data_IF_687008167429
#
_entry.id   IF_687008167429
#
_cell.length_a   1.000
_cell.length_b   1.000
_cell.length_c   1.000
_cell.angle_alpha   90.00
_cell.angle_beta   90.00
_cell.angle_gamma   90.00
#
_symmetry.space_group_name_H-M   'P 1'
#
loop_
_entity.id
_entity.type
_entity.pdbx_description
1 polymer ?
#
# COMPACT_ATOMS: atom_id res chain seq x y z
N UNK A 1 26.70 2.42 9.61
CA UNK A 1 27.07 1.31 9.28
C UNK A 1 25.47 0.37 8.60
N UNK A 2 25.58 0.56 6.96
CA UNK A 2 24.74 -0.02 6.30
C UNK A 2 24.46 -1.57 7.08
N UNK A 3 23.19 -2.05 7.04
CA UNK A 3 22.40 -3.12 7.15
C UNK A 3 23.00 -4.48 5.80
N UNK A 4 23.60 -5.31 6.33
CA UNK A 4 23.85 -6.18 5.33
C UNK A 4 22.79 -6.42 4.61
N UNK A 5 22.52 -6.89 3.11
CA UNK A 5 21.35 -7.04 2.34
C UNK A 5 20.90 -8.17 2.68
N UNK A 6 20.02 -8.24 2.46
CA UNK A 6 19.16 -10.32 3.47
C UNK A 6 19.67 -10.59 2.49
N UNK A 7 20.01 -12.06 2.78
CA UNK A 7 20.08 -13.26 2.51
C UNK A 7 19.13 -13.59 1.20
N UNK A 8 18.85 -14.17 0.34
CA UNK A 8 17.53 -14.26 -0.46
C UNK A 8 17.59 -15.94 0.43
N UNK A 9 16.03 -16.46 0.52
CA UNK A 9 15.35 -17.02 1.52
C UNK A 9 15.80 -18.82 0.46
N UNK A 10 16.16 -18.76 -0.44
CA UNK A 10 16.53 -19.71 -1.11
C UNK A 10 18.35 -20.52 -0.90
N UNK A 11 18.77 -18.96 -0.79
CA UNK A 11 20.76 -19.21 -0.48
C UNK A 11 20.88 -20.55 0.63
N UNK A 12 19.47 -20.29 1.32
CA UNK A 12 19.81 -21.28 3.00
C UNK A 12 19.33 -22.59 2.59
N UNK A 13 19.11 -22.95 1.47
CA UNK A 13 18.49 -24.37 0.42
C UNK A 13 19.71 -24.82 -0.19
N UNK A 14 19.91 -24.21 -0.92
CA UNK A 14 21.61 -24.60 -1.92
C UNK A 14 22.56 -23.64 -2.56
N UNK A 15 23.66 -24.23 -1.75
CA UNK A 15 24.34 -22.99 -1.99
C UNK A 15 25.05 -21.99 -2.95
N UNK A 16 25.04 -20.73 -3.23
CA UNK A 16 25.45 -20.11 -4.31
C UNK A 16 24.37 -19.66 -5.23
N UNK A 17 23.02 -20.00 -4.81
CA UNK A 17 21.24 -19.91 -5.47
C UNK A 17 21.50 -18.71 -6.10
N UNK A 18 21.85 -17.81 -4.92
CA UNK A 18 22.14 -16.20 -5.03
C UNK A 18 22.43 -15.37 -6.31
N UNK A 19 23.71 -16.19 -6.52
CA UNK A 19 24.50 -16.26 -7.85
C UNK A 19 23.74 -15.96 -8.68
N UNK A 20 22.75 -16.62 -8.70
CA UNK A 20 22.26 -17.00 -10.26
C UNK A 20 20.90 -16.18 -10.06
N UNK A 21 20.41 -15.68 -9.29
CA UNK A 21 18.77 -14.88 -8.91
C UNK A 21 19.16 -13.41 -9.25
N UNK A 22 18.05 -12.92 -9.99
CA UNK A 22 18.03 -11.65 -10.61
C UNK A 22 18.28 -11.02 -9.09
N UNK A 23 19.02 -9.56 -8.91
CA UNK A 23 18.89 -9.20 -7.94
C UNK A 23 17.59 -8.27 -7.34
N UNK A 24 17.12 -8.51 -6.49
CA UNK A 24 15.77 -8.40 -5.73
C UNK A 24 15.46 -6.46 -6.32
N UNK A 25 14.77 -6.65 -6.71
CA UNK A 25 14.02 -4.95 -7.36
C UNK A 25 15.41 -4.39 -8.75
N UNK A 26 15.44 -5.30 -9.17
CA UNK A 26 15.82 -5.53 -11.00
C UNK A 26 15.57 -5.53 -11.79
N UNK A 27 13.93 -5.86 -11.18
CA UNK A 27 12.57 -6.14 -12.50
C UNK A 27 11.89 -5.87 -11.75
N UNK A 28 10.52 -4.93 -12.41
CA UNK A 28 9.17 -4.66 -11.69
C UNK A 28 8.13 -5.49 -12.73
N UNK A 29 7.06 -5.66 -12.13
CA UNK A 29 6.29 -6.67 -12.93
C UNK A 29 5.83 -5.71 -13.90
N UNK A 30 5.19 -4.14 -13.50
CA UNK A 30 4.30 -3.45 -14.21
C UNK A 30 5.16 -2.07 -14.95
N UNK A 31 5.45 -1.18 -15.42
CA UNK A 31 5.59 -0.01 -16.03
C UNK A 31 5.33 0.56 -15.42
N UNK A 32 6.34 1.65 -14.82
CA UNK A 32 6.31 2.71 -14.19
C UNK A 32 5.58 3.43 -14.72
N UNK A 33 5.35 4.86 -13.54
CA UNK A 33 5.12 5.91 -14.09
C UNK A 33 5.44 6.69 -15.13
N UNK A 34 6.93 6.38 -15.59
CA UNK A 34 8.04 7.12 -16.30
C UNK A 34 7.92 6.64 -17.54
N UNK A 35 7.44 5.25 -17.85
CA UNK A 35 7.44 4.67 -18.55
C UNK A 35 6.14 4.31 -19.58
N UNK A 36 6.38 5.86 -19.92
CA UNK A 36 4.92 6.26 -20.57
C UNK A 36 4.66 5.42 -22.19
N UNK A 37 5.59 4.72 -22.64
CA UNK A 37 4.62 4.11 -23.97
C UNK A 37 3.87 2.55 -23.41
N UNK A 38 3.95 1.83 -22.15
CA UNK A 38 3.37 1.21 -22.39
C UNK A 38 1.70 1.83 -21.67
N UNK A 39 1.57 2.84 -20.99
CA UNK A 39 0.13 3.63 -20.64
C UNK A 39 -0.28 4.39 -21.59
N UNK A 40 0.27 4.99 -22.52
CA UNK A 40 0.21 5.65 -23.83
C UNK A 40 -0.71 4.45 -24.83
N UNK A 41 -0.34 3.28 -24.25
CA UNK A 41 -1.01 1.92 -25.28
C UNK A 41 -1.97 1.35 -25.11
N UNK A 42 -2.50 2.05 -24.05
CA UNK A 42 -3.74 1.53 -23.34
C UNK A 42 -4.95 2.30 -24.20
N UNK A 43 -6.42 1.57 -24.92
CA UNK A 43 -7.06 2.20 -25.36
C UNK A 43 -7.78 3.23 -25.04
N UNK A 44 -8.22 4.19 -25.76
CA UNK A 44 -8.89 5.95 -24.78
C UNK A 44 -9.70 5.64 -23.67
N UNK A 45 -10.71 4.71 -24.14
CA UNK A 45 -11.61 4.89 -23.11
C UNK A 45 -11.50 4.43 -21.75
N UNK A 46 -10.46 3.36 -22.08
CA UNK A 46 -9.53 2.09 -20.37
C UNK A 46 -8.83 3.86 -19.77
N UNK A 47 -8.35 4.54 -20.21
CA UNK A 47 -7.26 5.28 -19.55
C UNK A 47 -8.49 6.82 -19.29
N UNK A 48 -9.03 6.97 -19.65
CA UNK A 48 -10.94 7.95 -19.25
C UNK A 48 -11.06 6.98 -18.35
N UNK A 49 -11.73 5.92 -18.33
CA UNK A 49 -12.13 5.18 -16.89
C UNK A 49 -11.24 5.71 -15.49
N UNK A 50 -10.22 5.24 -15.68
CA UNK A 50 -8.78 5.09 -14.77
C UNK A 50 -9.32 6.61 -14.08
N UNK A 51 -8.97 7.77 -15.33
CA UNK A 51 -8.50 9.08 -14.72
C UNK A 51 -9.89 9.29 -13.71
N UNK A 52 -10.90 8.96 -14.29
CA UNK A 52 -12.28 9.46 -13.85
C UNK A 52 -12.69 8.87 -12.14
N UNK A 53 -11.58 8.00 -12.13
CA UNK A 53 -11.72 7.02 -10.76
C UNK A 53 -10.83 7.54 -9.96
N UNK A 54 -10.20 8.27 -10.61
CA UNK A 54 -8.88 8.70 -9.88
C UNK A 54 -9.44 10.23 -9.42
N UNK A 55 -10.18 11.14 -10.39
CA UNK A 55 -10.77 12.16 -9.89
C UNK A 55 -12.11 11.95 -9.17
N UNK A 56 -12.61 10.82 -8.79
CA UNK A 56 -13.51 11.11 -7.87
C UNK A 56 -13.40 11.07 -6.71
N UNK A 57 -11.73 10.80 -6.50
CA UNK A 57 -10.80 10.67 -4.79
C UNK A 57 -10.00 12.08 -5.00
N UNK A 58 -10.04 12.63 -5.75
CA UNK A 58 -9.25 14.26 -5.73
C UNK A 58 -9.47 14.91 -4.29
N UNK A 59 -9.12 15.13 -3.38
CA UNK A 59 -9.33 15.61 -2.20
C UNK A 59 -10.35 14.92 -1.59
N UNK A 60 -9.88 13.43 -1.22
CA UNK A 60 -10.39 12.60 -0.49
C UNK A 60 -9.90 12.83 1.09
N UNK A 61 -10.46 12.93 1.68
CA UNK A 61 -10.72 12.84 3.54
C UNK A 61 -9.91 12.60 4.22
N UNK A 62 -9.35 11.08 3.44
CA UNK A 62 -8.88 10.02 4.32
C UNK A 62 -9.23 9.76 5.84
N UNK A 63 -10.33 9.31 6.04
CA UNK A 63 -11.27 9.17 7.02
C UNK A 63 -10.20 8.14 8.35
N UNK A 64 -10.26 8.66 9.52
CA UNK A 64 -9.02 7.92 10.30
C UNK A 64 -9.89 6.56 10.95
N UNK A 65 -8.82 5.57 10.89
CA UNK A 65 -9.51 4.33 11.77
C UNK A 65 -9.29 4.43 13.16
N UNK A 66 -10.34 5.01 13.55
CA UNK A 66 -11.01 5.56 15.15
C UNK A 66 -10.94 4.07 16.20
N UNK A 67 -10.56 4.35 17.33
CA UNK A 67 -10.64 3.33 18.13
C UNK A 67 -11.93 2.49 18.49
N UNK A 68 -13.07 3.53 18.22
CA UNK A 68 -14.65 2.93 18.58
C UNK A 68 -14.74 1.95 17.28
N UNK A 69 -14.23 1.67 16.35
CA UNK A 69 -14.16 0.46 15.23
C UNK A 69 -13.49 -0.52 15.65
N UNK A 70 -12.82 -0.96 16.64
CA UNK A 70 -12.31 -1.61 17.84
C UNK A 70 -13.33 -1.95 18.71
N UNK A 71 -13.70 -0.98 19.18
CA UNK A 71 -14.71 -1.36 20.17
C UNK A 71 -15.41 -1.96 20.37
N UNK A 72 -16.41 -1.72 18.85
CA UNK A 72 -17.47 -2.11 18.29
C UNK A 72 -17.73 -3.65 18.17
N UNK A 73 -16.66 -3.76 17.38
CA UNK A 73 -16.19 -5.49 17.01
C UNK A 73 -15.62 -5.68 18.28
N UNK A 74 -14.89 -5.20 19.31
CA UNK A 74 -14.53 -6.04 20.61
C UNK A 74 -16.27 -6.43 21.29
N UNK A 75 -16.72 -5.51 21.76
CA UNK A 75 -18.35 -5.85 22.13
C UNK A 75 -19.21 -6.34 21.58
N UNK A 76 -19.62 -6.58 19.97
CA UNK A 76 -20.91 -7.04 19.37
C UNK A 76 -20.10 -7.61 18.02
N UNK A 77 -19.10 -7.97 18.44
CA UNK A 77 -18.58 -8.68 16.93
C UNK A 77 -18.50 -8.08 15.67
N UNK A 78 -18.88 -6.81 15.43
CA UNK A 78 -19.34 -6.44 14.37
C UNK A 78 -18.18 -5.42 13.86
N UNK A 79 -17.50 -5.87 12.22
CA UNK A 79 -16.87 -5.39 12.02
C UNK A 79 -16.87 -4.60 11.07
N UNK A 80 -17.73 -4.47 10.16
CA UNK A 80 -18.33 -3.66 9.17
C UNK A 80 -17.79 -2.85 8.90
N UNK A 81 -17.75 -1.50 9.99
CA UNK A 81 -17.48 0.33 9.98
C UNK A 81 -16.22 -0.30 9.93
N UNK A 82 -15.09 -1.00 10.50
CA UNK A 82 -14.10 -0.96 10.23
C UNK A 82 -12.94 -1.10 8.92
N UNK A 83 -13.77 -2.04 8.47
CA UNK A 83 -13.72 -2.54 7.15
C UNK A 83 -14.12 -1.72 5.82
N UNK A 84 -15.11 -1.03 6.26
CA UNK A 84 -15.39 0.01 5.22
C UNK A 84 -14.57 1.03 5.10
N UNK A 85 -14.09 2.01 6.17
CA UNK A 85 -13.47 2.89 6.34
C UNK A 85 -11.96 2.49 5.77
N UNK A 86 -11.64 1.04 5.94
CA UNK A 86 -9.97 0.65 5.79
C UNK A 86 -10.11 0.78 4.11
N UNK A 87 -11.24 -0.03 3.73
CA UNK A 87 -11.43 -0.36 2.36
C UNK A 87 -11.50 1.05 1.48
N UNK A 88 -12.48 2.39 2.10
CA UNK A 88 -12.33 3.00 1.17
C UNK A 88 -11.00 3.62 0.81
N UNK A 89 -9.89 3.85 1.89
CA UNK A 89 -8.70 4.36 1.84
C UNK A 89 -8.15 3.93 0.95
N UNK A 90 -7.87 2.80 0.89
CA UNK A 90 -7.02 1.67 -0.17
C UNK A 90 -7.52 2.03 -1.91
N UNK A 91 -8.96 1.64 -1.85
CA UNK A 91 -10.12 2.20 -2.77
C UNK A 91 -9.45 3.21 -3.24
N UNK A 92 -8.96 4.34 -2.56
CA UNK A 92 -8.78 5.74 -3.13
C UNK A 92 -7.34 5.76 -3.06
N UNK A 93 -6.74 5.28 -2.81
CA UNK A 93 -5.36 5.33 -3.17
C UNK A 93 -4.98 4.69 -4.36
N UNK A 94 -5.39 3.08 -4.73
CA UNK A 94 -5.26 2.75 -5.60
C UNK A 94 -5.50 3.45 -6.81
N UNK A 95 -7.05 4.09 -7.14
CA UNK A 95 -7.50 4.96 -8.05
C UNK A 95 -6.50 6.06 -8.26
N UNK A 96 -6.38 6.66 -7.33
CA UNK A 96 -4.98 7.78 -7.57
C UNK A 96 -3.76 8.04 -8.00
N UNK A 97 -3.24 6.46 -7.37
CA UNK A 97 -2.09 5.86 -7.66
C UNK A 97 -2.13 5.81 -9.48
N UNK A 98 -3.31 4.83 -9.59
CA UNK A 98 -3.23 4.29 -11.45
C UNK A 98 -3.41 5.17 -12.52
N UNK A 99 -4.25 6.48 -11.79
CA UNK A 99 -4.89 7.57 -12.63
C UNK A 99 -3.33 8.53 -12.72
N UNK A 100 -2.80 8.87 -11.51
CA UNK A 100 -1.20 8.98 -11.87
C UNK A 100 -0.54 8.55 -12.64
N UNK A 101 -0.36 6.91 -13.10
CA UNK A 101 0.56 5.70 -13.77
C UNK A 101 -0.04 6.31 -15.49
N UNK A 102 -1.39 6.73 -15.46
CA UNK A 102 -2.19 6.94 -16.74
C UNK A 102 -1.59 7.51 -17.27
N UNK A 103 -2.06 9.32 -16.51
CA UNK A 103 -1.90 10.97 -17.16
C UNK A 103 -0.87 11.66 -17.13
N UNK A 104 0.07 10.78 -15.96
CA UNK A 104 1.59 11.52 -15.25
C UNK A 104 1.69 13.34 -15.15
N UNK A 105 0.70 13.51 -14.92
CA UNK A 105 0.54 15.42 -14.77
C UNK A 105 0.45 15.76 -13.17
N UNK A 106 0.85 14.83 -12.29
CA UNK A 106 1.62 15.19 -10.87
C UNK A 106 0.08 15.75 -9.97
N UNK A 107 -0.92 15.96 -10.57
CA UNK A 107 -2.44 16.54 -9.79
C UNK A 107 -2.97 15.91 -8.91
N UNK A 108 -2.48 14.07 -8.71
CA UNK A 108 -2.73 13.37 -7.48
C UNK A 108 -1.80 13.26 -6.95
N UNK A 109 -1.06 13.53 -6.82
CA UNK A 109 0.39 13.29 -6.03
C UNK A 109 0.30 13.43 -4.67
N UNK A 110 -0.59 14.64 -4.24
CA UNK A 110 -0.07 15.19 -2.64
C UNK A 110 -1.29 14.16 -2.30
N UNK A 111 -2.51 13.71 -3.01
CA UNK A 111 -3.58 13.18 -2.50
C UNK A 111 -3.27 11.60 -2.46
N UNK A 112 -2.06 11.40 -3.39
CA UNK A 112 -1.16 10.09 -2.92
C UNK A 112 -0.62 10.17 -1.59
N UNK A 113 0.57 11.31 -1.65
CA UNK A 113 1.38 11.49 -0.42
C UNK A 113 0.35 11.24 1.33
N UNK A 114 -0.77 11.97 0.85
CA UNK A 114 -2.02 11.90 2.20
C UNK A 114 -2.33 10.41 2.22
N UNK A 115 -2.22 9.69 1.21
CA UNK A 115 -2.96 8.23 1.68
C UNK A 115 -1.87 7.59 2.24
N UNK A 116 -0.50 7.87 1.60
CA UNK A 116 0.62 6.62 2.13
C UNK A 116 0.55 6.83 3.62
N UNK A 117 0.65 7.86 3.94
CA UNK A 117 1.39 8.58 5.17
C UNK A 117 -0.34 8.23 6.27
N UNK A 118 -1.14 8.95 5.69
CA UNK A 118 -2.30 8.21 6.25
C UNK A 118 -2.77 6.54 6.42
N UNK A 119 -2.17 6.33 5.87
CA UNK A 119 -2.35 4.33 5.91
C UNK A 119 -0.97 3.70 6.68
N UNK A 120 0.10 4.57 6.58
CA UNK A 120 1.18 3.88 7.61
C UNK A 120 1.30 4.46 9.28
N UNK A 121 0.21 5.33 9.43
CA UNK A 121 -0.28 5.85 10.93
C UNK A 121 -0.95 5.20 11.12
N UNK A 122 -1.77 3.74 10.68
CA UNK A 122 -2.88 3.01 10.87
C UNK A 122 -2.42 1.84 11.91
N UNK A 123 -2.27 2.04 13.31
CA UNK A 123 -1.71 0.74 14.36
C UNK A 123 -1.75 -0.49 13.81
N UNK A 124 -2.59 -0.95 13.10
CA UNK A 124 -2.82 -2.40 12.68
C UNK A 124 -3.36 -2.35 10.98
N UNK A 125 -2.93 -2.79 9.67
CA UNK A 125 -3.07 -2.77 8.35
C UNK A 125 -4.16 -4.07 8.55
N UNK A 126 -4.51 -5.07 8.94
CA UNK A 126 -5.47 -5.92 9.14
C UNK A 126 -6.47 -6.24 9.44
N UNK A 127 -7.57 -6.90 9.47
CA UNK A 127 -8.51 -7.48 9.90
C UNK A 127 -8.25 -7.49 11.33
N UNK A 128 -9.51 -7.24 12.28
CA UNK A 128 -9.51 -7.19 13.74
C UNK A 128 -9.90 -8.95 14.19
N UNK A 129 -10.30 -9.28 13.64
CA UNK A 129 -10.55 -11.11 13.71
C UNK A 129 -9.03 -11.72 14.52
N UNK A 130 -7.73 -11.32 13.16
CA UNK A 130 -6.90 -12.52 13.64
C UNK A 130 -6.25 -11.48 15.16
N UNK A 131 -6.66 -10.44 15.51
CA UNK A 131 -6.19 -10.21 16.73
C UNK A 131 -6.36 -10.91 18.15
N UNK A 132 -6.73 -12.09 17.98
CA UNK A 132 -6.67 -12.63 18.70
C UNK A 132 -5.15 -13.73 19.17
N UNK A 133 -4.43 -13.35 17.97
CA UNK A 133 -3.20 -14.39 18.06
C UNK A 133 -1.72 -13.47 18.99
N UNK A 134 -2.55 -12.06 19.10
CA UNK A 134 -1.67 -11.56 19.86
C UNK A 134 -1.57 -11.21 21.24
N UNK A 135 -0.13 -11.51 22.06
CA UNK A 135 -0.20 -11.74 23.54
C UNK A 135 -0.89 -11.08 24.37
N UNK A 136 -1.21 -9.35 23.94
CA UNK A 136 -2.01 -8.38 24.20
C UNK A 136 -3.63 -8.81 24.65
N UNK A 137 -4.29 -9.83 23.79
CA UNK A 137 -5.72 -10.67 23.72
C UNK A 137 -6.02 -9.87 22.57
N UNK A 138 -7.31 -9.84 22.48
CA UNK A 138 -8.53 -9.20 21.97
C UNK A 138 -8.81 -7.84 21.77
N UNK A 139 -9.07 -7.19 20.86
CA UNK A 139 -9.37 -5.70 21.32
C UNK A 139 -8.73 -4.81 20.16
N UNK A 140 -7.64 -3.97 20.84
CA UNK A 140 -7.29 -2.90 20.06
C UNK A 140 -5.46 -3.32 19.90
N UNK A 141 -4.78 -3.18 18.37
CA UNK A 141 -4.08 -3.86 17.97
C UNK A 141 -2.85 -3.25 18.82
N UNK A 142 -1.87 -4.12 19.25
CA UNK A 142 -0.83 -3.87 19.78
C UNK A 142 0.56 -3.50 18.58
N UNK A 143 0.80 -2.22 18.39
CA UNK A 143 1.96 -2.30 17.36
C UNK A 143 3.42 -2.90 17.38
N UNK A 144 3.62 -3.45 18.59
CA UNK A 144 4.91 -3.85 18.50
C UNK A 144 4.47 -5.41 18.48
N UNK A 145 3.40 -5.52 18.34
CA UNK A 145 3.21 -7.54 17.62
C UNK A 145 2.69 -7.67 16.56
N UNK A 146 3.64 -8.64 15.58
CA UNK A 146 3.13 -8.50 14.06
C UNK A 146 2.20 -9.91 13.62
N UNK A 147 0.88 -9.55 13.75
CA UNK A 147 0.29 -10.19 13.23
C UNK A 147 0.26 -10.67 11.16
N UNK A 148 0.35 -11.28 10.38
CA UNK A 148 0.28 -11.38 9.25
C UNK A 148 -1.26 -11.87 8.86
N UNK A 149 -1.77 -11.38 8.22
CA UNK A 149 -2.98 -11.79 7.54
C UNK A 149 -3.08 -11.42 6.14
N UNK A 150 -4.44 -11.63 5.76
CA UNK A 150 -4.88 -11.04 4.01
C UNK A 150 -4.71 -9.78 3.71
N UNK A 151 -5.25 -9.26 4.86
CA UNK A 151 -5.76 -7.64 4.68
C UNK A 151 -4.09 -7.09 4.95
N UNK A 152 -3.43 -7.06 6.02
CA UNK A 152 -2.33 -6.83 6.06
C UNK A 152 -1.22 -7.09 4.57
N UNK A 153 -1.05 -7.78 4.31
CA UNK A 153 -0.66 -8.67 2.91
C UNK A 153 -1.13 -7.59 1.81
N UNK A 154 -2.57 -7.31 1.49
CA UNK A 154 -3.46 -6.61 0.41
C UNK A 154 -3.03 -5.24 0.71
N UNK A 155 -2.70 -4.54 1.76
CA UNK A 155 -2.33 -3.13 2.42
C UNK A 155 -0.34 -2.93 1.74
N UNK A 156 0.12 -3.94 2.01
CA UNK A 156 1.61 -4.05 2.13
C UNK A 156 1.68 -3.94 0.55
N UNK A 157 1.04 -4.94 -0.24
CA UNK A 157 1.37 -5.07 -1.84
C UNK A 157 0.88 -3.66 -2.42
N UNK A 158 -0.59 -3.22 -1.56
CA UNK A 158 -0.65 -1.60 -2.65
C UNK A 158 0.66 -0.65 -2.16
N UNK A 159 0.91 -0.68 -0.97
CA UNK A 159 1.69 0.22 -0.62
C UNK A 159 3.25 0.01 -1.55
N UNK A 160 3.73 -1.22 -1.69
CA UNK A 160 4.87 -1.77 -2.69
C UNK A 160 4.36 -1.54 -3.71
N UNK A 161 3.43 -1.31 -4.62
CA UNK A 161 3.39 -1.04 -5.60
C UNK A 161 3.16 0.20 -5.99
N UNK A 162 2.57 1.35 -5.05
CA UNK A 162 3.01 2.49 -5.12
C UNK A 162 4.23 3.29 -5.36
N UNK A 163 5.29 2.68 -4.34
CA UNK A 163 6.83 2.93 -4.14
C UNK A 163 7.35 2.36 -5.43
N UNK A 164 6.93 1.61 -6.18
CA UNK A 164 7.59 1.16 -7.96
C UNK A 164 6.79 1.49 -8.53
N UNK A 165 5.72 2.05 -8.74
CA UNK A 165 5.59 2.91 -9.82
C UNK A 165 5.30 4.22 -9.74
N UNK A 166 5.76 5.09 -8.47
CA UNK A 166 5.75 6.47 -8.47
C UNK A 166 6.75 6.88 -7.86
N UNK A 167 7.65 5.63 -7.74
CA UNK A 167 9.12 5.82 -6.84
C UNK A 167 9.78 7.65 -7.50
N UNK A 168 9.90 7.62 -8.36
CA UNK A 168 10.50 9.42 -8.96
C UNK A 168 9.79 10.15 -8.40
N UNK A 169 8.42 10.67 -8.39
CA UNK A 169 7.59 11.44 -8.00
C UNK A 169 7.49 11.42 -6.84
N UNK A 170 7.13 10.45 -6.46
CA UNK A 170 7.18 10.67 -4.84
C UNK A 170 8.41 10.92 -4.09
N UNK A 171 9.65 10.91 -4.45
CA UNK A 171 10.97 11.44 -4.26
C UNK A 171 10.96 12.63 -4.20
N UNK A 172 10.23 14.11 -5.54
CA UNK A 172 9.99 14.76 -5.80
C UNK A 172 9.46 15.41 -4.97
N UNK A 173 8.24 14.96 -4.23
CA UNK A 173 7.49 15.32 -3.16
C UNK A 173 8.67 15.83 -1.43
N UNK A 174 8.79 14.36 -1.30
CA UNK A 174 9.82 13.92 -0.20
C UNK A 174 10.36 12.73 -0.26
N UNK A 175 11.94 12.81 0.04
CA UNK A 175 11.94 11.29 0.18
C UNK A 175 11.52 10.40 1.47
N UNK A 176 11.05 11.02 2.15
CA UNK A 176 10.43 10.00 3.23
C UNK A 176 9.11 9.33 3.11
N UNK A 177 8.78 9.70 2.19
CA UNK A 177 7.46 8.97 1.73
C UNK A 177 7.81 7.73 1.34
N UNK A 178 8.87 7.55 0.58
CA UNK A 178 9.49 5.77 0.39
C UNK A 178 9.69 5.30 1.45
N UNK A 179 10.46 5.99 2.67
CA UNK A 179 11.23 4.90 3.89
C UNK A 179 9.87 5.06 5.31
N UNK A 180 8.53 5.81 5.11
CA UNK A 180 7.47 4.93 5.78
C UNK A 180 7.38 3.18 5.23
#
# INVERSE_FOLDING_TARGET
MADPAPEPILSRFVPRLGDVLGTPGSCHLYPTRSERGAWAGLPAAARSAVVTAGEAHTGFDWPAVQARHYLIYRRHGRQTDLLDVRAARRVALGALVLSECVEAEGRFVDDIANGIWAICEESYWGNPGPLYMQQAGRGFPDPAERIVELGTGETAALLAWTQTLLGESLDEVSPMLRRR
#
